data_IF_461633181612
#
_entry.id   IF_461633181612
#
_cell.length_a   1.000
_cell.length_b   1.000
_cell.length_c   1.000
_cell.angle_alpha   90.00
_cell.angle_beta   90.00
_cell.angle_gamma   90.00
#
_symmetry.space_group_name_H-M   'P 1'
#
loop_
_entity.id
_entity.type
_entity.pdbx_description
1 polymer ?
#
# COMPACT_ATOMS: atom_id res chain seq x y z
N UNK A 1 25.70 0.14 11.82
CA UNK A 1 24.67 -0.27 11.59
C UNK A 1 24.04 1.20 9.86
N UNK A 2 23.81 0.20 8.24
CA UNK A 2 23.62 0.87 7.39
C UNK A 2 22.42 1.58 7.92
N UNK A 3 22.03 2.71 7.22
CA UNK A 3 21.31 4.10 7.08
C UNK A 3 20.01 3.26 6.38
N UNK A 4 20.29 2.42 5.32
CA UNK A 4 19.10 1.65 4.79
C UNK A 4 18.42 0.72 5.35
N UNK A 5 19.07 0.38 6.41
CA UNK A 5 18.84 -1.04 7.09
C UNK A 5 17.65 -0.27 8.35
N UNK A 6 17.71 0.85 9.01
CA UNK A 6 17.01 1.59 9.90
C UNK A 6 15.77 1.93 9.00
N UNK A 7 15.92 2.46 7.74
CA UNK A 7 15.03 2.57 7.26
C UNK A 7 13.72 1.86 7.08
N UNK A 8 14.26 0.83 6.61
CA UNK A 8 13.49 -0.74 6.32
C UNK A 8 12.92 -0.81 8.09
N UNK A 9 13.59 -0.88 8.73
CA UNK A 9 12.41 -1.64 10.01
C UNK A 9 11.84 -0.24 10.60
N UNK A 10 12.54 1.02 10.65
CA UNK A 10 11.27 2.15 10.91
C UNK A 10 10.05 1.66 9.83
N UNK A 11 10.07 1.51 8.43
CA UNK A 11 9.14 1.13 7.97
C UNK A 11 8.24 -0.14 7.88
N UNK A 12 8.94 -1.09 8.64
CA UNK A 12 8.26 -2.56 8.84
C UNK A 12 7.27 -1.89 10.16
N UNK A 13 7.97 -1.03 11.06
CA UNK A 13 7.10 -1.00 12.06
C UNK A 13 6.36 -0.09 12.36
N UNK A 14 6.57 0.91 11.45
CA UNK A 14 5.02 2.08 11.09
C UNK A 14 3.89 1.09 10.65
N UNK A 15 4.34 0.33 9.70
CA UNK A 15 3.27 -0.49 8.50
C UNK A 15 2.57 -1.41 9.65
N UNK A 16 2.97 -2.06 10.49
CA UNK A 16 2.45 -2.66 11.54
C UNK A 16 1.92 -2.24 12.18
N UNK A 17 2.18 -1.20 12.65
CA UNK A 17 1.30 -0.11 13.93
C UNK A 17 -0.18 0.14 13.36
N UNK A 18 0.42 0.58 12.13
CA UNK A 18 -1.32 1.06 11.00
C UNK A 18 -1.84 0.20 11.13
N UNK A 19 -1.71 -1.03 10.50
CA UNK A 19 -2.18 -2.20 10.75
C UNK A 19 -3.08 -2.62 11.61
N UNK A 20 -2.21 -2.40 12.88
CA UNK A 20 -3.14 -3.03 14.18
C UNK A 20 -4.18 -1.84 14.97
N UNK A 21 -3.56 -0.72 14.42
CA UNK A 21 -4.55 0.60 14.72
C UNK A 21 -5.70 0.22 14.04
N UNK A 22 -5.78 -0.27 12.70
CA UNK A 22 -6.71 -0.37 11.72
C UNK A 22 -7.74 -1.68 11.98
N UNK A 23 -7.19 -2.47 12.62
CA UNK A 23 -7.80 -3.51 13.15
C UNK A 23 -8.46 -3.90 14.26
N UNK A 24 -7.51 -2.79 15.45
CA UNK A 24 -8.34 -2.55 16.68
C UNK A 24 -9.72 -1.54 16.59
N UNK A 25 -9.65 -1.10 15.66
CA UNK A 25 -10.44 -0.33 14.93
C UNK A 25 -12.25 -0.67 14.65
N UNK A 26 -11.71 -1.68 13.70
CA UNK A 26 -12.86 -2.19 13.12
C UNK A 26 -13.02 -3.51 14.05
N UNK A 27 -12.33 -3.89 15.27
CA UNK A 27 -13.10 -4.87 15.88
C UNK A 27 -13.92 -4.01 17.24
N UNK A 28 -13.67 -3.02 17.23
CA UNK A 28 -14.40 -1.93 18.59
C UNK A 28 -15.82 -1.96 18.32
N UNK A 29 -16.57 -2.26 19.04
CA UNK A 29 -18.09 -1.80 19.21
C UNK A 29 -18.77 -0.46 19.10
N UNK A 30 -19.22 0.71 18.58
CA UNK A 30 -20.17 2.26 18.65
C UNK A 30 -19.38 2.96 18.21
N UNK A 31 -19.19 2.45 17.07
CA UNK A 31 -18.74 3.45 15.85
C UNK A 31 -19.47 5.09 16.03
N UNK A 32 -20.72 4.76 15.94
CA UNK A 32 -21.73 5.99 16.37
C UNK A 32 -22.60 5.91 17.08
N UNK A 33 -22.65 6.57 18.05
CA UNK A 33 -23.95 6.56 19.16
C UNK A 33 -25.15 7.32 19.32
N UNK A 34 -26.11 6.76 18.78
CA UNK A 34 -27.32 7.23 18.57
C UNK A 34 -28.23 7.99 19.50
N UNK A 35 -28.85 6.85 20.59
CA UNK A 35 -29.30 7.78 21.38
C UNK A 35 -28.75 6.71 22.52
N UNK A 36 -29.47 7.54 23.40
CA UNK A 36 -28.91 6.99 25.26
C UNK A 36 -29.29 5.08 25.34
N UNK A 37 -28.24 4.30 24.81
CA UNK A 37 -28.13 2.59 25.47
C UNK A 37 -28.42 2.10 24.26
N UNK A 38 -28.44 3.05 22.23
CA UNK A 38 -28.18 2.45 21.05
C UNK A 38 -26.61 3.10 20.35
N UNK A 39 -26.11 1.93 19.38
CA UNK A 39 -25.12 2.19 19.26
C UNK A 39 -24.96 1.57 17.74
N UNK A 40 -23.83 2.26 16.56
CA UNK A 40 -23.99 1.05 15.66
C UNK A 40 -22.37 0.94 15.46
N UNK A 41 -22.17 -0.35 14.98
CA UNK A 41 -20.73 -0.45 14.69
C UNK A 41 -20.66 -0.58 13.06
N UNK A 42 -19.52 -1.11 12.80
CA UNK A 42 -19.55 -1.30 11.40
C UNK A 42 -19.86 -2.32 10.74
N UNK A 43 -19.87 -3.92 11.75
CA UNK A 43 -21.05 -4.91 11.24
C UNK A 43 -22.18 -4.83 11.59
N UNK A 44 -22.53 -4.06 12.70
CA UNK A 44 -24.14 -4.17 13.59
C UNK A 44 -24.39 -3.29 14.03
N UNK A 45 -25.65 -2.83 13.67
CA UNK A 45 -26.58 -1.86 15.03
C UNK A 45 -27.12 -2.79 16.19
N UNK A 46 -27.03 -1.94 17.40
CA UNK A 46 -27.25 -2.29 18.59
C UNK A 46 -28.22 -0.99 19.28
N UNK A 47 -29.36 -1.77 19.70
CA UNK A 47 -30.42 -0.82 19.84
C UNK A 47 -30.85 -1.47 21.24
N UNK A 48 -31.23 0.11 21.94
CA UNK A 48 -31.91 -0.63 23.68
C UNK A 48 -32.85 0.49 23.37
N UNK A 49 -34.41 0.19 23.90
CA UNK A 49 -35.53 0.59 23.86
C UNK A 49 -36.28 1.46 22.99
N UNK A 50 -37.61 1.25 22.94
CA UNK A 50 -38.80 1.80 21.82
C UNK A 50 -38.80 2.39 20.64
N UNK A 51 -37.11 2.97 20.22
CA UNK A 51 -36.97 2.79 19.11
C UNK A 51 -37.20 1.90 18.25
N UNK A 52 -37.60 1.40 17.93
CA UNK A 52 -38.13 0.29 16.74
C UNK A 52 -36.81 0.42 16.11
N UNK A 53 -35.57 -0.44 16.56
CA UNK A 53 -34.25 -0.10 14.91
C UNK A 53 -35.41 -0.79 14.14
N UNK A 54 -36.07 0.27 13.26
CA UNK A 54 -36.21 -0.70 11.88
C UNK A 54 -34.88 -1.46 11.02
N UNK A 55 -35.74 -2.86 11.16
CA UNK A 55 -35.16 -3.37 10.50
C UNK A 55 -34.85 -3.41 9.23
N UNK A 56 -34.10 -2.23 8.56
CA UNK A 56 -33.94 -1.43 7.30
C UNK A 56 -32.44 -1.76 7.29
N UNK A 57 -32.24 -2.93 7.10
CA UNK A 57 -31.32 -4.29 6.67
C UNK A 57 -31.80 -4.11 4.85
N UNK A 58 -33.38 -2.92 4.89
CA UNK A 58 -33.47 -2.96 3.88
C UNK A 58 -32.69 -1.74 2.57
N UNK A 59 -31.83 -2.49 2.14
CA UNK A 59 -31.90 -1.88 0.55
C UNK A 59 -31.44 -0.25 0.68
N UNK A 60 -31.20 0.61 1.49
CA UNK A 60 -30.11 1.57 1.16
C UNK A 60 -28.40 1.10 0.41
N UNK A 61 -28.62 1.04 -0.47
CA UNK A 61 -27.54 0.72 -1.18
C UNK A 61 -26.59 1.48 -1.17
N UNK A 62 -26.16 2.75 -0.13
CA UNK A 62 -25.27 3.41 0.16
C UNK A 62 -24.30 3.40 1.70
N UNK A 63 -25.05 2.76 2.34
CA UNK A 63 -24.36 2.38 3.23
C UNK A 63 -23.64 0.91 3.57
N UNK A 64 -24.22 0.19 2.31
CA UNK A 64 -23.35 -0.88 1.73
C UNK A 64 -21.91 -0.29 0.95
N UNK A 65 -22.38 0.34 -0.10
CA UNK A 65 -20.77 0.37 -0.80
C UNK A 65 -20.18 1.13 0.11
N UNK A 66 -20.25 2.07 1.51
CA UNK A 66 -19.42 2.57 2.89
C UNK A 66 -18.99 1.72 3.08
N UNK A 67 -18.91 0.34 3.42
CA UNK A 67 -18.53 -0.75 4.40
C UNK A 67 -17.74 -1.51 3.39
N UNK A 68 -18.61 -1.91 2.16
CA UNK A 68 -17.72 -2.22 1.28
C UNK A 68 -16.24 -1.82 0.99
N UNK A 69 -16.25 -0.89 0.61
CA UNK A 69 -15.34 0.04 0.49
C UNK A 69 -14.10 0.00 1.46
N UNK A 70 -14.47 0.61 2.85
CA UNK A 70 -13.89 -0.02 3.97
C UNK A 70 -13.26 -1.37 3.87
N UNK A 71 -13.74 -2.44 3.63
CA UNK A 71 -13.19 -3.85 3.77
C UNK A 71 -12.08 -3.57 2.30
N UNK A 72 -12.48 -3.45 0.77
CA UNK A 72 -11.98 -3.47 0.18
C UNK A 72 -10.37 -2.55 0.54
N UNK A 73 -9.91 -1.63 1.19
CA UNK A 73 -9.11 -0.60 1.46
C UNK A 73 -8.12 -2.09 2.84
N UNK A 74 -8.63 -2.36 3.82
CA UNK A 74 -8.32 -2.92 4.75
C UNK A 74 -7.90 -3.79 4.04
N UNK A 75 -8.47 -5.11 3.21
CA UNK A 75 -7.69 -5.77 2.47
C UNK A 75 -6.23 -5.93 1.21
N UNK A 76 -6.36 -4.79 0.80
CA UNK A 76 -5.46 -3.88 0.22
C UNK A 76 -4.14 -3.77 1.19
N UNK A 77 -4.58 -2.89 2.03
CA UNK A 77 -3.52 -2.95 3.43
C UNK A 77 -3.25 -4.73 4.21
N UNK A 78 -3.88 -5.42 3.97
CA UNK A 78 -3.77 -6.61 4.54
C UNK A 78 -2.75 -7.46 3.59
N UNK A 79 -2.97 -7.48 1.85
CA UNK A 79 -1.85 -8.02 1.20
C UNK A 79 -0.56 -7.55 1.08
N UNK A 80 -0.43 -6.13 0.75
CA UNK A 80 0.31 -5.35 1.09
C UNK A 80 1.82 -5.49 2.09
N UNK A 81 0.42 -5.77 3.74
CA UNK A 81 1.48 -6.75 4.83
C UNK A 81 2.31 -7.69 4.61
N UNK A 82 1.49 -8.77 3.92
CA UNK A 82 1.67 -10.29 2.96
C UNK A 82 2.98 -9.98 2.08
N UNK A 83 3.20 -9.39 1.13
CA UNK A 83 3.74 -8.62 0.31
C UNK A 83 5.28 -8.33 0.82
N UNK A 84 5.08 -7.35 1.67
CA UNK A 84 6.50 -6.76 2.48
C UNK A 84 7.90 -7.44 3.07
N UNK A 85 8.07 -8.84 3.41
CA UNK A 85 8.48 -9.54 3.18
C UNK A 85 9.74 -9.68 2.70
N UNK A 86 9.13 -10.25 1.52
CA UNK A 86 9.36 -10.50 0.34
C UNK A 86 9.94 -9.31 -0.01
N UNK A 87 9.60 -8.29 -0.53
CA UNK A 87 10.13 -7.28 -0.51
C UNK A 87 11.36 -6.78 -0.66
N UNK A 88 11.20 -6.62 0.99
CA UNK A 88 12.58 -6.39 2.30
C UNK A 88 13.92 -7.50 2.26
N UNK A 89 13.19 -9.10 1.86
CA UNK A 89 14.75 -9.38 1.56
C UNK A 89 15.05 -9.45 0.13
N UNK A 90 14.18 -9.38 -0.76
CA UNK A 90 15.15 -9.16 -1.98
C UNK A 90 15.71 -7.88 -2.13
N UNK A 91 15.26 -6.94 -1.17
CA UNK A 91 15.92 -5.42 -1.59
C UNK A 91 15.39 -4.99 -2.77
N UNK A 92 13.78 -5.38 -3.18
CA UNK A 92 13.55 -4.88 -4.83
C UNK A 92 12.96 -3.27 -4.43
N UNK A 93 13.78 -2.50 -5.30
CA UNK A 93 12.35 -1.34 -5.26
C UNK A 93 11.40 -1.24 -6.02
N UNK A 94 11.22 -1.91 -6.96
CA UNK A 94 9.73 -2.17 -7.29
C UNK A 94 8.76 -3.04 -6.69
N UNK A 95 9.36 -4.03 -5.34
CA UNK A 95 8.39 -4.55 -4.74
C UNK A 95 8.10 -3.46 -3.54
N UNK A 96 9.25 -2.27 -3.48
CA UNK A 96 8.38 -0.88 -2.48
C UNK A 96 7.27 -0.35 -2.81
N UNK A 97 7.87 0.26 -4.16
CA UNK A 97 6.93 0.85 -4.82
C UNK A 97 5.08 0.28 -5.04
N UNK A 98 5.29 -0.81 -5.31
CA UNK A 98 3.87 -1.92 -5.81
C UNK A 98 3.31 -1.65 -4.29
N UNK A 99 4.26 -2.10 -2.71
CA UNK A 99 3.44 -1.77 -1.53
C UNK A 99 3.00 -0.50 -1.15
N UNK A 100 3.92 0.30 -1.57
CA UNK A 100 3.43 2.16 -1.38
C UNK A 100 2.15 2.52 -2.00
N UNK A 101 1.87 1.94 -3.58
CA UNK A 101 0.91 2.02 -4.26
C UNK A 101 -0.43 1.33 -3.51
N UNK A 102 -0.37 0.54 -2.94
CA UNK A 102 -1.34 -0.57 -2.68
C UNK A 102 -1.41 0.17 -1.19
N UNK A 103 -0.62 0.37 -0.44
CA UNK A 103 -0.99 1.08 0.83
C UNK A 103 -1.82 2.71 0.87
N UNK A 104 -1.05 3.72 -0.24
CA UNK A 104 -2.00 4.72 -0.75
C UNK A 104 -2.92 4.69 -0.80
N UNK A 105 -3.44 3.28 -2.27
CA UNK A 105 -5.32 3.32 -2.57
C UNK A 105 -5.72 2.77 -1.77
N UNK A 106 -5.22 1.68 -0.87
CA UNK A 106 -5.73 1.20 0.19
C UNK A 106 -6.15 2.03 1.16
N UNK A 107 -5.75 3.02 1.92
CA UNK A 107 -6.13 3.91 2.46
C UNK A 107 -6.68 5.17 2.08
N UNK A 108 -7.06 5.51 0.65
CA UNK A 108 -7.73 6.63 0.10
C UNK A 108 -9.59 5.64 -0.11
N UNK A 109 -9.35 4.43 -0.56
CA UNK A 109 -10.39 3.70 -0.67
C UNK A 109 -11.37 3.98 0.73
N UNK A 110 -10.27 3.20 1.64
CA UNK A 110 -10.75 3.19 3.06
C UNK A 110 -11.26 4.45 3.70
N UNK A 111 -10.86 5.24 3.25
CA UNK A 111 -11.20 6.74 3.74
C UNK A 111 -12.41 7.48 2.97
N UNK A 112 -12.78 7.15 1.85
CA UNK A 112 -13.95 7.15 1.38
C UNK A 112 -14.99 6.47 1.84
N UNK A 113 -14.54 5.34 1.89
CA UNK A 113 -15.33 3.97 2.64
C UNK A 113 -15.79 4.77 3.91
N UNK A 114 -15.03 5.47 4.80
CA UNK A 114 -15.15 6.01 6.21
C UNK A 114 -16.21 7.11 5.66
N UNK A 115 -16.51 8.21 4.59
CA UNK A 115 -16.83 9.40 4.50
C UNK A 115 -18.25 9.28 3.97
N UNK A 116 -18.32 8.17 2.94
CA UNK A 116 -20.18 7.26 2.51
C UNK A 116 -20.53 7.43 3.89
N UNK A 117 -19.69 6.40 4.68
CA UNK A 117 -20.91 5.79 6.25
C UNK A 117 -20.97 6.79 7.05
N UNK A 118 -19.97 7.76 7.40
CA UNK A 118 -20.34 9.24 8.09
C UNK A 118 -21.45 10.23 7.44
N UNK A 119 -21.41 10.47 5.82
CA UNK A 119 -22.41 11.20 5.23
C UNK A 119 -23.56 10.65 5.66
N UNK A 120 -24.16 9.43 5.52
CA UNK A 120 -25.49 8.41 5.31
C UNK A 120 -25.96 8.60 7.08
N UNK A 121 -25.25 8.51 7.63
CA UNK A 121 -25.42 8.37 9.21
C UNK A 121 -25.70 9.69 9.72
N UNK A 122 -25.24 10.89 9.12
CA UNK A 122 -25.85 12.40 8.97
C UNK A 122 -26.93 12.59 8.54
N UNK A 123 -27.24 12.28 7.30
CA UNK A 123 -28.25 12.95 6.50
C UNK A 123 -29.35 10.94 6.76
N UNK A 124 -28.87 10.36 7.59
CA UNK A 124 -30.88 9.77 8.21
C UNK A 124 -31.79 10.67 8.87
N UNK A 125 -33.09 10.38 8.28
CA UNK A 125 -34.21 10.86 8.65
C UNK A 125 -34.35 11.16 10.15
N UNK A 126 -33.91 9.94 10.75
CA UNK A 126 -33.27 9.71 11.96
C UNK A 126 -31.43 10.60 12.22
N UNK A 127 -31.90 12.09 12.58
CA UNK A 127 -30.61 12.52 13.14
C UNK A 127 -30.17 12.31 14.61
N UNK A 128 -29.73 11.02 13.75
CA UNK A 128 -29.56 10.36 15.58
C UNK A 128 -27.68 9.90 15.26
N UNK A 129 -26.71 10.74 14.81
CA UNK A 129 -25.28 11.03 15.68
C UNK A 129 -25.32 11.82 16.59
N UNK A 130 -25.90 11.42 17.76
CA UNK A 130 -25.45 12.04 19.07
C UNK A 130 -23.92 12.54 19.44
N UNK A 131 -23.11 11.69 19.21
CA UNK A 131 -21.17 11.64 19.44
C UNK A 131 -20.80 10.31 18.41
N UNK A 132 -19.31 10.68 17.70
CA UNK A 132 -18.89 9.73 16.77
C UNK A 132 -17.95 9.10 17.94
N UNK A 133 -18.00 7.65 17.82
CA UNK A 133 -17.42 7.12 18.90
C UNK A 133 -15.73 6.62 18.33
N UNK A 134 -15.13 6.40 19.37
CA UNK A 134 -13.29 6.05 19.44
C UNK A 134 -13.27 5.24 18.01
N UNK A 135 -13.72 4.36 17.24
CA UNK A 135 -13.69 3.60 16.47
C UNK A 135 -13.30 4.43 14.94
N UNK A 136 -13.86 5.69 15.20
CA UNK A 136 -13.73 6.76 13.87
C UNK A 136 -12.26 7.32 13.97
N UNK A 137 -11.80 8.54 14.66
CA UNK A 137 -10.50 8.98 14.73
C UNK A 137 -9.73 7.81 15.02
N UNK A 138 -9.29 6.55 15.83
CA UNK A 138 -8.85 5.42 15.80
C UNK A 138 -8.20 4.95 14.20
N UNK A 139 -9.47 4.38 13.76
CA UNK A 139 -8.97 3.75 12.36
C UNK A 139 -8.86 4.94 11.14
N UNK A 140 -9.05 6.49 11.64
CA UNK A 140 -8.86 7.48 10.48
C UNK A 140 -7.32 7.90 11.19
N UNK A 141 -6.67 7.50 12.48
CA UNK A 141 -4.89 7.55 12.43
C UNK A 141 -4.27 6.12 12.02
N UNK A 142 -4.77 5.11 12.17
CA UNK A 142 -4.52 4.21 11.22
C UNK A 142 -3.89 4.28 9.59
N UNK A 143 -5.13 4.52 9.50
CA UNK A 143 -5.23 5.15 7.40
C UNK A 143 -4.01 6.58 6.90
N UNK A 144 -3.80 7.18 8.24
CA UNK A 144 -3.00 8.28 7.96
C UNK A 144 -1.53 7.52 8.14
N UNK A 145 -1.29 6.75 9.10
CA UNK A 145 -0.52 6.40 9.39
C UNK A 145 0.54 4.97 8.20
N UNK A 146 -0.81 4.45 7.62
CA UNK A 146 -0.33 3.79 6.49
C UNK A 146 -0.09 4.25 4.70
N UNK A 147 -1.01 5.26 5.15
CA UNK A 147 -0.98 6.22 4.33
C UNK A 147 0.64 6.77 3.99
N UNK A 148 1.25 6.82 5.17
CA UNK A 148 2.46 7.87 5.09
C UNK A 148 3.53 6.85 5.10
N UNK A 149 3.48 5.54 5.21
CA UNK A 149 4.05 4.60 5.19
C UNK A 149 4.35 4.19 3.69
N UNK A 150 3.12 4.79 2.96
CA UNK A 150 3.10 4.06 1.40
C UNK A 150 3.99 5.17 0.65
N UNK A 151 3.55 6.31 0.86
CA UNK A 151 4.76 7.68 0.83
C UNK A 151 6.35 7.19 0.82
N UNK A 152 6.77 6.65 2.42
CA UNK A 152 7.82 6.33 2.57
C UNK A 152 8.83 5.48 2.29
N UNK A 153 7.26 4.52 1.43
CA UNK A 153 8.07 3.33 1.08
C UNK A 153 8.75 3.51 -0.19
N UNK A 154 8.00 4.45 -1.20
CA UNK A 154 8.21 5.04 -2.37
C UNK A 154 10.22 5.76 -2.55
N UNK A 155 9.71 6.25 -1.21
CA UNK A 155 11.27 7.00 -0.78
C UNK A 155 12.42 5.81 -0.79
N UNK A 156 12.13 4.81 0.40
CA UNK A 156 12.71 3.70 0.06
C UNK A 156 13.29 2.58 -1.33
N UNK A 157 12.59 2.89 -2.21
CA UNK A 157 12.75 2.26 -3.31
C UNK A 157 13.70 3.72 -4.28
N UNK A 158 13.17 4.44 -4.45
CA UNK A 158 14.35 5.43 -4.85
C UNK A 158 15.97 5.56 -3.86
N UNK A 159 15.79 5.52 -3.10
CA UNK A 159 17.15 5.38 -2.26
C UNK A 159 17.76 4.06 -2.35
N UNK A 160 17.18 2.76 -3.02
CA UNK A 160 17.72 1.75 -3.06
C UNK A 160 18.31 1.63 -4.65
N UNK A 161 17.38 2.12 -5.78
CA UNK A 161 17.60 2.10 -6.79
C UNK A 161 19.06 3.25 -6.67
N UNK A 162 19.07 4.40 -6.44
CA UNK A 162 20.34 4.89 -6.54
C UNK A 162 21.81 4.09 -5.95
N UNK A 163 21.95 3.49 -4.60
CA UNK A 163 22.49 2.94 -4.19
C UNK A 163 22.70 1.25 -5.14
N UNK A 164 21.87 0.91 -6.13
CA UNK A 164 22.61 -0.35 -6.73
C UNK A 164 23.10 0.62 -8.18
N UNK A 165 22.48 1.43 -8.62
CA UNK A 165 23.64 2.49 -9.76
C UNK A 165 25.07 2.57 -8.99
N UNK A 166 25.09 3.24 -7.87
CA UNK A 166 26.19 3.78 -7.45
C UNK A 166 27.38 2.64 -7.56
N UNK A 167 26.76 0.98 -7.12
CA UNK A 167 27.74 0.10 -7.07
C UNK A 167 27.71 -0.53 -8.26
N UNK A 168 26.94 -0.54 -9.27
CA UNK A 168 27.27 -0.97 -10.52
C UNK A 168 28.23 -0.08 -11.53
N UNK A 169 28.08 1.54 -11.39
CA UNK A 169 29.29 2.38 -11.96
C UNK A 169 30.94 2.17 -11.20
N UNK A 170 30.57 1.89 -9.65
CA UNK A 170 31.66 1.62 -9.38
C UNK A 170 32.60 0.21 -9.95
N UNK A 171 31.88 -0.93 -10.06
CA UNK A 171 32.12 -2.11 -10.48
C UNK A 171 32.56 -1.86 -11.82
N UNK A 172 31.72 -1.48 -12.87
CA UNK A 172 32.47 -0.86 -14.33
C UNK A 172 33.98 -0.09 -14.45
N UNK A 173 33.64 1.34 -12.81
CA UNK A 173 35.17 1.89 -12.92
C UNK A 173 36.11 1.33 -12.36
N UNK A 174 36.63 0.12 -11.57
CA UNK A 174 37.52 -1.02 -11.10
C UNK A 174 37.58 -1.84 -12.35
N UNK A 175 36.67 -2.13 -13.29
CA UNK A 175 37.33 -2.80 -14.66
C UNK A 175 37.84 -1.96 -15.77
N UNK A 176 38.38 -0.66 -15.57
CA UNK A 176 38.82 0.12 -16.02
C UNK A 176 40.31 0.75 -15.80
N UNK A 177 41.55 -0.28 -15.52
CA UNK A 177 42.50 0.21 -16.39
C UNK A 177 43.52 -0.53 -17.09
N UNK A 178 43.39 -1.40 -17.45
CA UNK A 178 44.61 -2.52 -18.20
C UNK A 178 43.99 -2.99 -19.54
N UNK A 179 43.24 -2.15 -20.52
CA UNK A 179 43.30 -2.22 -22.36
C UNK A 179 44.01 -1.84 -22.94
N UNK A 180 44.45 -0.29 -22.21
CA UNK A 180 45.33 0.58 -23.14
C UNK A 180 46.53 0.26 -22.88
N UNK A 181 47.32 -0.55 -22.35
CA UNK A 181 48.79 -1.07 -22.65
C UNK A 181 49.48 -2.14 -23.20
N UNK A 182 48.50 -2.19 -24.31
CA UNK A 182 48.54 -3.07 -25.14
C UNK A 182 48.25 -2.42 -27.01
N UNK A 183 49.55 -1.51 -26.94
CA UNK A 183 49.09 -0.94 -28.70
C UNK A 183 49.24 -1.66 -29.54
N UNK A 184 48.44 -1.39 -30.68
CA UNK A 184 48.66 -1.33 -32.02
C UNK A 184 48.99 -2.60 -32.85
N UNK A 185 48.50 -3.45 -33.39
CA UNK A 185 49.07 -3.61 -35.14
C UNK A 185 48.01 -4.04 -35.94
N UNK A 186 47.88 -2.55 -36.31
CA UNK A 186 47.18 -2.42 -38.01
C UNK A 186 47.09 -3.75 -39.13
N UNK A 187 46.03 -3.59 -39.21
CA UNK A 187 45.39 -3.37 -40.71
C UNK A 187 44.58 -3.78 -41.60
N UNK A 188 43.82 -3.11 -41.84
CA UNK A 188 42.98 -2.74 -43.09
C UNK A 188 41.65 -3.85 -43.20
N UNK A 189 40.54 -2.99 -43.52
CA UNK A 189 39.12 -3.06 -44.40
C UNK A 189 39.32 -4.76 -45.10
N UNK A 190 37.45 -4.95 -44.83
CA UNK A 190 36.77 -5.17 -46.15
C UNK A 190 35.64 -5.41 -45.87
N UNK A 191 34.94 -4.45 -45.82
CA UNK A 191 32.86 -4.65 -45.90
C UNK A 191 32.93 -5.26 -47.19
N UNK A 192 32.33 -6.25 -47.56
CA UNK A 192 31.60 -6.64 -48.88
C UNK A 192 30.94 -7.90 -48.55
N UNK A 193 29.05 -7.56 -48.55
CA UNK A 193 28.73 -8.64 -49.10
C UNK A 193 28.94 -9.44 -50.09
N UNK A 194 28.55 -10.66 -50.25
CA UNK A 194 27.51 -11.76 -50.93
C UNK A 194 26.76 -12.93 -49.95
N UNK A 195 25.80 -13.41 -50.85
CA UNK A 195 24.84 -14.55 -50.42
C UNK A 195 25.93 -15.51 -51.17
N UNK A 196 24.82 -16.99 -50.78
CA UNK A 196 24.38 -17.97 -51.53
C UNK A 196 25.39 -19.03 -52.21
N UNK A 197 25.14 -19.89 -51.71
CA UNK A 197 25.11 -21.27 -52.65
C UNK A 197 26.54 -22.47 -52.63
N UNK A 198 26.15 -23.33 -52.20
CA UNK A 198 27.05 -24.63 -52.72
C UNK A 198 27.35 -26.11 -51.64
N UNK A 199 26.00 -26.75 -52.40
CA UNK A 199 26.16 -28.02 -51.97
C UNK A 199 27.47 -29.11 -51.66
N UNK A 200 27.85 -29.68 -51.12
CA UNK A 200 28.90 -30.54 -51.42
C UNK A 200 28.53 -32.20 -50.56
N UNK A 201 28.42 -32.92 -51.49
CA UNK A 201 28.31 -34.46 -51.34
C UNK A 201 29.82 -34.97 -50.36
N UNK A 202 29.15 -36.03 -49.74
CA UNK A 202 29.81 -37.27 -49.11
C UNK A 202 28.97 -38.57 -49.06
#
# INVERSE_FOLDING_TARGET
MSTLKCLKFMFVFLHLLGLVIILVAVALPKWFTTSPGSYSSLFALYCDGDCECVKEFSHSNNRWIGTFAVFVGIAGIILSTIALPFSVRRNSPEGFINIGIVNIFGSLIGASGLGVLTYFFWNSDCKIIREIGLPIPLFTVGLIIVLFTGVFSIVIAKFTRTKQEESEDSATREQAPFTDLFGERSFKNNTSSFLSFGSRED
#
